data_IF_930571188717
#
_entry.id   IF_930571188717
#
_cell.length_a   1.000
_cell.length_b   1.000
_cell.length_c   1.000
_cell.angle_alpha   90.00
_cell.angle_beta   90.00
_cell.angle_gamma   90.00
#
_symmetry.space_group_name_H-M   'P 1'
#
loop_
_entity.id
_entity.type
_entity.pdbx_description
1 polymer ?
#
# COMPACT_ATOMS: atom_id res chain seq x y z
N UNK A 1 -15.88 13.00 5.55
CA UNK A 1 -14.98 12.54 4.55
C UNK A 1 -14.72 11.02 3.88
N UNK A 2 -14.54 11.16 2.49
CA UNK A 2 -14.19 9.41 1.89
C UNK A 2 -13.13 8.70 2.49
N UNK A 3 -13.47 7.79 2.87
CA UNK A 3 -11.75 7.08 3.69
C UNK A 3 -12.32 6.62 5.45
N UNK A 4 -13.13 7.65 5.44
CA UNK A 4 -12.85 8.52 7.09
C UNK A 4 -13.74 6.56 7.72
N UNK A 5 -13.85 5.93 8.90
CA UNK A 5 -14.40 4.95 9.75
C UNK A 5 -15.74 5.68 10.18
N UNK A 6 -16.78 4.94 9.98
CA UNK A 6 -18.10 5.08 10.09
C UNK A 6 -18.85 4.24 10.94
N UNK A 7 -18.81 3.16 10.87
CA UNK A 7 -18.84 1.64 11.34
C UNK A 7 -18.02 0.97 12.11
N UNK A 8 -18.03 -0.28 12.22
CA UNK A 8 -17.01 -1.25 12.48
C UNK A 8 -17.23 -1.77 11.17
N UNK A 9 -16.36 -2.19 10.71
CA UNK A 9 -15.99 -2.90 9.15
C UNK A 9 -16.72 -1.72 8.12
N UNK A 10 -16.83 -0.64 8.36
CA UNK A 10 -17.42 0.29 7.40
C UNK A 10 -16.83 2.04 7.21
N UNK A 11 -16.68 2.03 5.56
CA UNK A 11 -16.08 3.71 5.69
C UNK A 11 -17.25 4.29 5.09
N UNK A 12 -16.88 5.57 5.21
CA UNK A 12 -17.44 6.65 3.67
C UNK A 12 -16.97 6.77 2.79
N UNK A 13 -17.50 6.50 2.00
CA UNK A 13 -17.87 6.57 0.36
C UNK A 13 -18.52 7.69 -0.57
N UNK A 14 -18.37 8.52 -1.18
CA UNK A 14 -19.27 9.34 -1.69
C UNK A 14 -20.37 9.40 -0.80
N UNK A 15 -20.32 10.03 0.26
CA UNK A 15 -21.46 10.47 1.33
C UNK A 15 -22.09 8.51 2.28
N UNK A 16 -21.82 8.28 1.53
CA UNK A 16 -22.69 6.65 2.21
C UNK A 16 -21.71 6.11 2.80
N UNK A 17 -22.00 5.42 4.03
CA UNK A 17 -21.51 4.30 4.84
C UNK A 17 -21.61 2.60 4.40
N UNK A 18 -20.07 2.65 3.85
CA UNK A 18 -20.50 1.30 3.12
C UNK A 18 -19.17 0.07 3.59
N UNK A 19 -19.88 -0.70 3.54
CA UNK A 19 -19.03 -2.04 4.41
C UNK A 19 -17.40 -2.15 3.12
N UNK A 20 -16.40 -2.38 4.29
CA UNK A 20 -15.50 -2.56 3.41
C UNK A 20 -15.25 -4.33 2.78
N UNK A 21 -16.46 -4.86 3.07
CA UNK A 21 -16.66 -5.95 1.84
C UNK A 21 -16.88 -6.48 0.68
N UNK A 22 -17.72 -4.86 0.33
CA UNK A 22 -18.14 -4.65 -0.36
C UNK A 22 -16.78 -3.81 -1.72
N UNK A 23 -15.76 -3.67 -0.69
CA UNK A 23 -14.82 -3.10 -1.12
C UNK A 23 -14.25 -4.00 -1.96
N UNK A 24 -13.87 -4.03 -3.37
CA UNK A 24 -13.04 -4.87 -3.86
C UNK A 24 -10.94 -4.82 -3.40
N UNK A 25 -10.78 -4.69 -2.15
CA UNK A 25 -9.59 -4.54 -2.23
C UNK A 25 -8.92 -5.82 -2.13
N UNK A 26 -7.99 -5.59 -3.43
CA UNK A 26 -6.99 -6.65 -3.41
C UNK A 26 -6.43 -6.77 -2.02
N UNK A 27 -5.87 -8.31 -1.65
CA UNK A 27 -5.19 -8.35 -0.87
C UNK A 27 -3.63 -8.11 -1.08
N UNK A 28 -2.65 -7.52 -0.04
CA UNK A 28 -1.63 -7.90 -0.24
C UNK A 28 -0.74 -9.25 -0.17
N UNK A 29 0.08 -9.71 -0.63
CA UNK A 29 1.02 -10.84 -0.64
C UNK A 29 1.35 -10.93 0.91
N UNK A 30 1.04 -11.79 1.71
CA UNK A 30 1.75 -11.79 2.94
C UNK A 30 1.83 -10.88 4.11
N UNK A 31 0.79 -9.52 3.71
CA UNK A 31 1.01 -7.87 4.31
C UNK A 31 2.14 -7.39 4.17
N UNK A 32 2.74 -7.49 3.08
CA UNK A 32 4.09 -7.19 2.61
C UNK A 32 5.02 -7.52 3.06
N UNK A 33 4.88 -8.23 4.09
CA UNK A 33 6.17 -9.60 4.72
C UNK A 33 6.28 -8.10 6.14
N UNK A 34 5.66 -7.95 6.27
CA UNK A 34 5.35 -6.94 7.59
C UNK A 34 6.86 -5.97 7.25
N UNK A 35 7.28 -5.65 5.69
CA UNK A 35 8.04 -4.14 5.39
C UNK A 35 7.07 -3.38 4.74
N UNK A 36 6.20 -3.37 4.89
CA UNK A 36 5.86 -2.37 3.77
C UNK A 36 4.28 -1.87 4.20
N UNK A 37 3.52 -1.29 3.51
CA UNK A 37 2.34 -0.59 3.71
C UNK A 37 1.46 -1.13 2.64
N UNK A 38 0.02 -1.75 2.60
CA UNK A 38 -0.70 -2.28 1.79
C UNK A 38 -1.57 -0.89 1.06
N UNK A 39 -1.73 -0.92 -0.47
CA UNK A 39 -2.38 0.51 -0.59
C UNK A 39 -4.01 -0.52 -1.32
N UNK A 40 -4.81 0.13 -1.64
CA UNK A 40 -5.88 -0.24 -2.11
C UNK A 40 -6.16 -0.73 -3.16
N UNK A 41 -5.24 -1.07 -4.02
CA UNK A 41 -4.69 -1.53 -5.36
C UNK A 41 -4.31 -3.19 -5.29
N UNK A 42 -3.93 -3.24 -4.15
CA UNK A 42 -3.47 -4.26 -4.02
C UNK A 42 -1.66 -4.57 -3.78
N UNK A 43 -1.14 -3.25 -4.23
CA UNK A 43 0.56 -3.31 -4.30
C UNK A 43 0.89 -2.73 -2.96
N UNK A 44 1.96 -3.24 -2.30
CA UNK A 44 2.95 -3.06 -1.42
C UNK A 44 3.95 -1.72 -1.53
N UNK A 45 3.72 -0.67 -0.82
CA UNK A 45 4.97 0.01 -0.93
C UNK A 45 6.02 -0.49 0.70
N UNK A 46 7.13 -0.98 0.06
CA UNK A 46 7.85 -1.41 0.79
C UNK A 46 8.88 0.13 1.56
N UNK A 47 9.48 -0.76 2.76
CA UNK A 47 10.02 0.38 3.97
C UNK A 47 11.42 0.48 3.33
N UNK A 48 12.48 1.39 3.60
CA UNK A 48 13.69 1.56 3.09
C UNK A 48 14.73 0.52 3.31
N UNK A 49 15.42 -0.33 2.56
CA UNK A 49 16.16 -1.65 2.92
C UNK A 49 15.28 -2.57 2.13
N UNK A 50 13.99 -2.74 1.87
CA UNK A 50 13.11 -3.55 0.93
C UNK A 50 12.50 -3.14 -0.01
N UNK A 51 12.14 -4.35 -1.05
CA UNK A 51 11.79 -4.44 -2.63
C UNK A 51 10.47 -4.74 -2.92
N UNK A 52 9.82 -4.11 -4.03
CA UNK A 52 9.02 -3.94 -4.18
C UNK A 52 8.50 -5.56 -5.22
N UNK A 53 7.26 -6.44 -5.45
CA UNK A 53 6.19 -6.01 -4.91
C UNK A 53 5.93 -6.40 -3.38
N UNK A 54 6.45 -7.58 -3.08
CA UNK A 54 6.18 -8.16 -2.02
C UNK A 54 6.48 -7.75 -1.07
N UNK A 55 7.96 -6.80 -0.52
CA UNK A 55 8.87 -6.72 0.70
C UNK A 55 9.50 -7.81 0.91
N UNK A 56 9.29 -9.18 0.61
CA UNK A 56 10.64 -9.94 0.91
C UNK A 56 11.90 -10.07 0.44
N UNK A 57 12.42 -9.25 -0.03
CA UNK A 57 13.77 -8.67 -0.75
C UNK A 57 14.51 -8.06 -0.43
N UNK A 58 15.87 -7.81 0.15
CA UNK A 58 16.20 -6.33 -0.13
C UNK A 58 15.99 -5.60 -1.33
N UNK A 59 15.69 -4.02 -1.07
CA UNK A 59 15.87 -3.26 -2.20
C UNK A 59 15.76 -1.95 -1.31
N UNK A 60 15.07 -0.98 -2.67
CA UNK A 60 15.35 1.00 -1.93
C UNK A 60 13.96 0.84 -1.43
N UNK A 61 13.34 0.61 -0.99
CA UNK A 61 11.58 1.26 -0.79
C UNK A 61 10.88 1.19 -1.44
N UNK A 62 9.84 1.90 -1.39
CA UNK A 62 9.05 2.41 -2.41
C UNK A 62 8.15 1.68 -3.13
N UNK A 63 7.09 1.52 -4.17
CA UNK A 63 6.16 0.74 -4.77
C UNK A 63 6.11 0.54 -6.08
N UNK A 64 5.77 -0.40 -6.69
CA UNK A 64 5.38 -0.51 -8.19
C UNK A 64 4.71 0.65 -8.88
N UNK A 65 3.84 1.80 -7.69
CA UNK A 65 2.98 2.55 -8.49
C UNK A 65 3.92 3.80 -8.28
N UNK A 66 4.56 4.23 -7.25
CA UNK A 66 5.63 5.38 -6.61
C UNK A 66 6.95 5.80 -7.07
N UNK A 67 7.78 4.67 -7.70
CA UNK A 67 8.96 4.57 -7.39
C UNK A 67 9.46 4.18 -5.89
N UNK A 68 10.99 4.50 -6.32
CA UNK A 68 11.62 3.86 -4.88
C UNK A 68 11.64 5.59 -3.57
N UNK A 69 11.90 4.46 -2.39
CA UNK A 69 11.71 5.42 -1.18
C UNK A 69 11.90 6.78 -1.03
N UNK A 70 13.32 7.18 -2.44
CA UNK A 70 14.08 8.50 -1.61
C UNK A 70 14.64 8.63 -3.32
N UNK A 71 15.05 10.35 -2.85
CA UNK A 71 15.43 10.45 -4.17
C UNK A 71 16.85 10.01 -4.16
N UNK A 72 17.73 9.34 -3.00
CA UNK A 72 18.75 9.20 -3.13
C UNK A 72 18.94 8.16 -4.03
N UNK A 73 18.12 7.17 -3.43
CA UNK A 73 17.59 6.22 -4.68
C UNK A 73 17.35 6.28 -5.67
N UNK A 74 16.43 7.27 -5.97
CA UNK A 74 15.90 6.95 -7.47
C UNK A 74 17.07 8.11 -8.64
N UNK A 75 18.05 8.42 -8.20
CA UNK A 75 19.53 8.73 -8.75
C UNK A 75 20.88 7.68 -9.03
N UNK A 76 20.12 6.96 -8.46
CA UNK A 76 21.24 6.05 -8.51
C UNK A 76 20.44 4.32 -9.76
N UNK A 77 19.38 5.00 -10.47
CA UNK A 77 18.59 4.26 -11.42
C UNK A 77 19.15 4.67 -12.73
N UNK A 78 19.81 6.07 -12.98
CA UNK A 78 19.87 6.91 -13.68
C UNK A 78 21.52 6.86 -14.68
#
# INVERSE_FOLDING_TARGET
>A
PDGAKCEEDKICINQQCVSLAKLKIEPCSNNCHGHGQCNSKGNCHCDIGYGPPDCDRPGYGGSIDSGPASDEYAKKDI
#
